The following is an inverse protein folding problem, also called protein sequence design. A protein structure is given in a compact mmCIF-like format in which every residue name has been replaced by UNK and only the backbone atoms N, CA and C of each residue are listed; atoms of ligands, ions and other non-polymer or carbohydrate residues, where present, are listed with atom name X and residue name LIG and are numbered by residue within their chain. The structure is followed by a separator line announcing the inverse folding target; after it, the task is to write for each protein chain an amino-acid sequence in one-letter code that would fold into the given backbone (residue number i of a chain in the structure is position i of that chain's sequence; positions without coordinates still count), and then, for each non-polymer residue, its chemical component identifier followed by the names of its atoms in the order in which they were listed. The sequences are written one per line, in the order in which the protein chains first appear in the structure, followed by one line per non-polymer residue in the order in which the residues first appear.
data_IF_743117198412
#
_entry.id   IF_743117198412
#
_cell.length_a   1.000
_cell.length_b   1.000
_cell.length_c   1.000
_cell.angle_alpha   90.00
_cell.angle_beta   90.00
_cell.angle_gamma   90.00
#
_symmetry.space_group_name_H-M   'P 1'
#
loop_
_entity.id
_entity.type
_entity.pdbx_description
1 polymer ?
#
# COMPACT_ATOMS: atom_id res chain seq x y z
N UNK A 1 2.73 6.21 -13.27
CA UNK A 1 3.58 4.84 -13.35
C UNK A 1 4.74 4.79 -12.70
N UNK A 2 4.69 3.90 -11.94
CA UNK A 2 5.83 2.80 -10.89
C UNK A 2 6.91 2.83 -12.20
N UNK A 3 7.99 2.00 -11.96
CA UNK A 3 8.75 1.19 -13.04
C UNK A 3 8.31 0.62 -14.11
N UNK A 4 8.10 0.37 -14.97
CA UNK A 4 7.44 -0.92 -16.11
C UNK A 4 8.26 -2.15 -15.69
N UNK A 5 9.29 -2.31 -15.55
CA UNK A 5 9.84 -3.63 -15.31
C UNK A 5 9.90 -3.99 -14.41
N UNK A 6 9.56 -3.00 -12.85
CA UNK A 6 9.61 -3.10 -11.43
C UNK A 6 9.28 -4.36 -11.15
N UNK A 7 7.88 -5.01 -11.40
CA UNK A 7 7.72 -6.29 -10.63
C UNK A 7 8.19 -7.96 -11.16
N UNK A 8 9.55 -7.32 -12.11
CA UNK A 8 10.28 -8.41 -12.83
C UNK A 8 11.52 -8.41 -12.37
N UNK A 9 11.41 -7.08 -11.78
CA UNK A 9 12.95 -7.28 -10.82
C UNK A 9 13.10 -7.20 -9.41
N UNK A 10 11.83 -6.86 -8.58
CA UNK A 10 12.00 -6.47 -7.68
C UNK A 10 10.98 -7.33 -6.95
N UNK A 11 11.38 -8.58 -5.83
CA UNK A 11 10.68 -9.50 -5.77
C UNK A 11 9.84 -8.81 -4.62
N UNK A 12 8.33 -9.37 -4.33
CA UNK A 12 7.22 -8.71 -3.35
C UNK A 12 7.99 -9.19 -1.90
N UNK A 13 7.69 -8.29 -1.27
CA UNK A 13 8.01 -8.29 0.04
C UNK A 13 6.73 -7.54 1.19
N UNK A 14 6.08 -8.75 1.80
CA UNK A 14 5.10 -8.53 2.79
C UNK A 14 5.74 -8.27 4.03
N UNK A 15 5.17 -7.55 5.17
CA UNK A 15 5.03 -6.71 6.09
C UNK A 15 5.46 -7.93 7.11
N UNK A 16 6.55 -8.18 8.05
CA UNK A 16 6.28 -8.87 9.07
C UNK A 16 5.72 -8.24 10.21
N UNK A 17 5.96 -9.21 10.99
CA UNK A 17 4.93 -9.49 12.55
C UNK A 17 6.30 -9.13 13.73
N UNK A 18 5.38 -8.83 15.11
CA UNK A 18 6.56 -9.09 15.94
C UNK A 18 5.93 -10.75 16.19
N UNK A 19 7.00 -11.62 16.93
CA UNK A 19 6.76 -12.47 17.57
C UNK A 19 5.45 -13.06 18.18
N UNK A 20 4.91 -13.73 18.42
CA UNK A 20 3.57 -14.11 19.21
C UNK A 20 3.52 -14.02 20.38
N UNK A 21 4.74 -14.76 21.25
CA UNK A 21 5.27 -14.43 22.37
C UNK A 21 5.43 -13.01 22.49
N UNK A 22 5.96 -12.06 22.27
CA UNK A 22 5.32 -10.69 22.32
C UNK A 22 4.22 -10.29 22.26
N UNK A 23 3.64 -10.13 21.39
CA UNK A 23 2.28 -9.82 20.99
C UNK A 23 0.87 -10.20 22.15
N UNK A 24 1.28 -10.88 22.76
CA UNK A 24 0.47 -11.91 24.17
C UNK A 24 0.65 -10.88 24.78
N UNK A 25 1.56 -10.15 25.08
CA UNK A 25 2.34 -9.63 26.68
C UNK A 25 1.75 -8.21 26.48
N UNK A 26 1.40 -7.15 25.28
CA UNK A 26 0.71 -5.99 25.41
C UNK A 26 0.14 -6.03 24.23
N UNK A 27 -0.27 -4.81 24.00
CA UNK A 27 -2.18 -4.10 22.99
C UNK A 27 -0.83 -2.93 22.15
N UNK A 28 0.89 -3.16 21.92
CA UNK A 28 1.23 -2.18 21.28
C UNK A 28 1.18 -2.80 19.69
N UNK A 29 1.57 -2.16 18.92
CA UNK A 29 1.70 -2.30 17.56
C UNK A 29 2.31 -3.48 17.54
N UNK A 30 1.61 -4.28 16.57
CA UNK A 30 2.87 -5.37 15.99
C UNK A 30 3.34 -5.64 14.81
N UNK A 31 3.23 -4.95 13.58
CA UNK A 31 3.56 -4.99 12.57
C UNK A 31 4.94 -4.19 12.78
N UNK A 32 5.88 -5.43 11.93
CA UNK A 32 7.34 -4.15 12.18
C UNK A 32 7.31 -2.99 10.64
N UNK A 33 7.51 -1.60 10.95
CA UNK A 33 7.55 -0.32 9.48
C UNK A 33 8.52 -1.09 8.78
N UNK A 34 8.31 -1.06 7.58
CA UNK A 34 9.14 -1.36 6.18
C UNK A 34 10.39 0.01 6.21
N UNK A 35 11.79 0.02 5.77
CA UNK A 35 12.08 1.19 5.55
C UNK A 35 12.04 2.13 4.35
N UNK A 36 12.15 3.25 4.30
CA UNK A 36 11.41 3.97 3.23
C UNK A 36 11.74 3.81 1.96
N UNK A 37 13.11 2.97 1.57
CA UNK A 37 13.42 2.47 0.50
C UNK A 37 12.69 1.46 -0.42
N UNK A 38 12.61 0.82 1.02
CA UNK A 38 12.27 -1.18 0.31
C UNK A 38 10.45 -0.38 0.18
N UNK A 39 9.85 -0.06 0.50
CA UNK A 39 8.29 1.12 0.56
C UNK A 39 8.29 1.22 -1.20
N UNK A 40 9.09 2.58 -1.05
CA UNK A 40 9.71 2.96 -3.23
C UNK A 40 9.57 1.80 -3.68
N UNK A 41 10.63 0.85 -3.27
CA UNK A 41 10.97 -0.08 -4.55
C UNK A 41 9.50 -0.85 -4.79
N UNK A 42 8.96 -1.24 -3.28
CA UNK A 42 8.29 -2.13 -3.38
C UNK A 42 6.82 -1.36 -4.49
N UNK A 43 6.91 0.00 -4.37
CA UNK A 43 5.96 0.85 -4.86
C UNK A 43 6.13 0.73 -6.27
N UNK A 44 7.45 0.85 -7.03
CA UNK A 44 7.98 0.63 -8.03
C UNK A 44 7.26 -0.44 -8.97
N UNK A 45 6.92 -1.59 -8.03
CA UNK A 45 6.62 -2.83 -8.47
C UNK A 45 4.99 -2.58 -9.53
N UNK A 46 4.31 -1.44 -9.11
CA UNK A 46 3.36 -1.24 -9.82
C UNK A 46 3.30 -1.02 -11.44
N UNK A 47 2.73 -1.10 -12.31
CA UNK A 47 2.85 -1.26 -13.58
C UNK A 47 1.68 -0.84 -14.55
N UNK A 48 0.87 -0.03 -13.64
CA UNK A 48 -0.28 0.40 -13.99
C UNK A 48 -1.11 -0.07 -15.09
N UNK A 49 -1.49 -2.20 -14.34
CA UNK A 49 -1.59 -2.52 -16.02
C UNK A 49 -3.41 -1.95 -16.64
N UNK A 50 -4.01 -1.58 -15.51
CA UNK A 50 -5.43 -0.84 -16.27
C UNK A 50 -6.42 -2.33 -16.28
N UNK A 51 -6.17 -3.00 -15.41
CA UNK A 51 -6.68 -4.49 -14.99
C UNK A 51 -6.74 -4.15 -13.90
N UNK A 52 -8.39 -4.22 -13.36
CA UNK A 52 -8.71 -4.03 -11.82
C UNK A 52 -8.60 -4.88 -10.86
N UNK A 53 -7.42 -5.83 -10.29
CA UNK A 53 -7.78 -6.37 -9.35
C UNK A 53 -7.17 -5.59 -7.86
N UNK A 54 -7.07 -4.15 -7.89
CA UNK A 54 -6.58 -3.00 -7.19
C UNK A 54 -7.88 -1.77 -6.87
N UNK A 55 -8.06 -1.53 -7.82
CA UNK A 55 -9.32 -0.42 -8.38
C UNK A 55 -10.39 -0.75 -9.04
N UNK A 56 -11.35 0.21 -8.75
CA UNK A 56 -11.92 -0.06 -10.03
C UNK A 56 -12.20 0.24 -11.24
N UNK A 57 -12.45 0.06 -12.01
CA UNK A 57 -12.30 0.62 -13.32
C UNK A 57 -14.33 0.12 -14.47
N UNK A 58 -14.65 1.10 -13.98
CA UNK A 58 -15.96 0.89 -14.31
C UNK A 58 -16.91 -0.32 -14.08
N UNK A 59 -17.30 -0.54 -12.67
CA UNK A 59 -18.33 -1.47 -12.17
C UNK A 59 -17.22 -2.91 -12.24
N UNK A 60 -15.76 -3.25 -12.48
CA UNK A 60 -15.00 -4.07 -12.37
C UNK A 60 -14.25 -4.20 -10.97
N UNK A 61 -14.49 -5.49 -9.97
CA UNK A 61 -14.67 -5.09 -8.87
C UNK A 61 -13.21 -5.09 -7.98
N UNK A 62 -12.90 -4.10 -8.35
CA UNK A 62 -11.81 -3.80 -7.38
C UNK A 62 -11.98 -3.44 -6.08
N UNK A 63 -11.00 -2.25 -5.59
CA UNK A 63 -10.99 -1.68 -4.28
C UNK A 63 -12.70 -0.96 -4.12
N UNK A 64 -13.46 -1.34 -3.24
CA UNK A 64 -14.97 -0.57 -3.14
C UNK A 64 -15.09 0.80 -2.50
N UNK A 65 -14.15 1.31 -2.06
CA UNK A 65 -13.80 3.02 -1.89
C UNK A 65 -13.08 3.50 -2.98
N UNK A 66 -12.91 2.68 -4.25
CA UNK A 66 -12.57 3.54 -5.45
C UNK A 66 -10.87 4.42 -4.93
N UNK A 67 -10.48 3.04 -4.20
CA UNK A 67 -8.86 3.90 -4.14
C UNK A 67 -7.77 4.26 -5.19
N UNK A 68 -7.41 5.04 -5.51
CA UNK A 68 -6.62 5.25 -6.85
C UNK A 68 -4.89 4.38 -6.65
N UNK A 69 -4.74 3.15 -6.27
CA UNK A 69 -4.03 3.07 -6.04
C UNK A 69 -2.33 2.85 -6.96
N UNK A 70 -2.67 2.53 -8.41
CA UNK A 70 -1.83 3.41 -9.25
C UNK A 70 -0.94 4.44 -9.27
N UNK A 71 -1.83 5.23 -9.01
CA UNK A 71 -1.74 6.73 -8.77
C UNK A 71 -0.58 7.17 -7.62
N UNK A 72 -1.37 6.66 -6.64
CA UNK A 72 -0.31 6.85 -5.19
C UNK A 72 1.07 6.12 -5.45
N UNK A 73 0.74 5.00 -5.68
CA UNK A 73 1.95 4.27 -6.13
C UNK A 73 3.00 4.52 -6.84
N UNK A 74 2.72 5.79 -7.84
CA UNK A 74 4.10 6.54 -8.31
C UNK A 74 4.32 7.38 -7.25
N UNK A 75 3.68 8.05 -7.16
CA UNK A 75 3.85 9.19 -6.17
C UNK A 75 4.67 8.65 -5.10
N UNK A 76 4.70 7.64 -4.03
CA UNK A 76 5.44 6.94 -3.07
C UNK A 76 6.68 6.51 -3.84
N UNK A 77 6.79 5.94 -5.33
CA UNK A 77 8.00 5.57 -5.51
C UNK A 77 8.74 6.56 -5.97
N UNK A 78 8.46 7.55 -6.66
CA UNK A 78 9.08 9.32 -7.00
C UNK A 78 9.56 10.01 -5.18
N UNK A 79 8.93 9.13 -4.17
CA UNK A 79 9.51 10.10 -2.68
C UNK A 79 8.66 11.39 -2.35
N UNK A 80 7.31 11.52 -3.37
CA UNK A 80 6.44 12.43 -3.26
C UNK A 80 4.92 12.12 -2.37
N UNK A 81 5.40 11.94 -0.75
CA UNK A 81 4.58 11.43 0.56
C UNK A 81 3.55 12.20 0.61
N UNK A 82 3.71 13.63 0.58
CA UNK A 82 2.77 14.61 0.70
C UNK A 82 1.18 14.27 -0.30
N UNK A 83 1.74 14.35 -1.48
CA UNK A 83 0.55 14.23 -2.27
C UNK A 83 0.65 13.16 -2.12
N UNK A 84 0.96 11.76 -1.79
CA UNK A 84 0.31 10.19 -2.06
C UNK A 84 -0.85 10.06 -0.71
N UNK A 85 -0.36 10.64 0.30
CA UNK A 85 -1.40 11.00 1.67
C UNK A 85 -2.70 11.83 0.97
N UNK A 86 -2.64 13.34 -0.01
CA UNK A 86 -3.66 13.81 0.00
C UNK A 86 -4.80 12.35 -1.15
N UNK A 87 -3.87 12.28 -2.13
CA UNK A 87 -4.72 11.23 -2.83
C UNK A 87 -4.96 9.85 -2.60
N UNK A 88 -4.63 9.55 -1.14
CA UNK A 88 -5.06 8.50 -0.25
C UNK A 88 -6.42 8.70 0.34
N UNK A 89 -6.32 10.03 1.11
CA UNK A 89 -7.48 10.58 1.78
C UNK A 89 -8.43 11.07 0.92
N UNK A 90 -8.25 11.18 -0.36
CA UNK A 90 -9.19 11.67 -1.12
C UNK A 90 -10.71 10.84 -1.06
N UNK A 91 -10.02 9.07 -1.41
CA UNK A 91 -11.55 8.31 -1.10
C UNK A 91 -11.49 7.72 0.09
N UNK A 92 -10.57 7.53 1.23
CA UNK A 92 -10.44 7.17 2.39
C UNK A 92 -9.80 8.15 3.58
N UNK A 93 -11.03 8.11 4.34
CA UNK A 93 -11.40 9.09 5.18
C UNK A 93 -10.42 8.51 6.37
N UNK A 94 -10.31 7.33 6.52
CA UNK A 94 -9.26 6.50 7.82
C UNK A 94 -8.11 5.18 7.28
N UNK A 95 -7.42 5.86 6.43
CA UNK A 95 -6.50 4.86 5.95
C UNK A 95 -5.60 4.26 6.77
N UNK A 96 -5.63 4.59 7.95
CA UNK A 96 -5.30 4.05 9.52
C UNK A 96 -5.55 2.40 9.97
N UNK A 97 -6.80 2.68 9.77
CA UNK A 97 -7.87 1.52 10.03
C UNK A 97 -7.81 0.29 8.71
N UNK A 98 -7.92 1.03 7.21
CA UNK A 98 -8.73 0.10 6.58
C UNK A 98 -7.02 -0.60 6.07
N UNK A 99 -6.04 0.03 6.35
CA UNK A 99 -4.43 -0.64 5.94
C UNK A 99 -4.13 -1.59 7.01
N UNK A 100 -5.25 -1.75 8.21
CA UNK A 100 -4.87 -2.68 9.12
C UNK A 100 -5.69 -4.12 9.56
N UNK A 101 -7.22 -3.77 8.54
CA UNK A 101 -7.91 -4.67 9.01
C UNK A 101 -8.55 -4.88 7.38
N UNK A 102 -8.25 -3.95 6.53
CA UNK A 102 -9.44 -4.60 5.03
C UNK A 102 -8.76 -6.00 4.42
N UNK A 103 -9.40 -6.77 4.52
CA UNK A 103 -9.27 -7.95 3.68
C UNK A 103 -8.75 -7.48 2.16
N UNK A 104 -8.82 -6.51 1.69
CA UNK A 104 -7.99 -6.24 0.48
C UNK A 104 -7.91 -6.62 -0.46
N UNK A 105 -8.76 -6.78 -1.79
CA UNK A 105 -8.44 -7.81 -2.81
C UNK A 105 -6.78 -7.02 -3.49
N UNK A 106 -6.73 -5.53 -3.20
CA UNK A 106 -5.43 -4.95 -3.50
C UNK A 106 -4.18 -5.79 -3.51
N UNK A 107 -4.28 -6.29 -2.14
CA UNK A 107 -3.29 -7.16 -1.53
C UNK A 107 -2.17 -7.99 -2.47
N UNK A 108 -3.17 -8.82 -3.09
CA UNK A 108 -2.78 -9.99 -3.69
C UNK A 108 -2.38 -9.68 -4.61
N UNK A 109 -2.48 -8.17 -5.37
CA UNK A 109 -1.99 -7.39 -6.50
C UNK A 109 -0.73 -7.13 -6.49
N UNK A 110 0.33 -6.82 -7.21
CA UNK A 110 1.88 -6.31 -7.64
C UNK A 110 2.31 -5.26 -6.43
N UNK A 111 0.99 -4.21 -5.94
CA UNK A 111 1.40 -3.14 -5.06
C UNK A 111 0.92 -2.80 -3.45
N UNK A 112 0.72 -3.92 -2.88
CA UNK A 112 -0.30 -3.44 -1.99
C UNK A 112 0.59 -2.97 -0.60
N UNK A 113 1.49 -3.19 -0.38
CA UNK A 113 2.45 -3.67 0.71
C UNK A 113 2.68 -1.90 1.65
N UNK A 114 1.97 -0.91 1.04
CA UNK A 114 2.35 0.24 1.23
C UNK A 114 1.16 1.05 1.62
N UNK A 115 -0.34 0.74 1.99
CA UNK A 115 -1.63 1.49 2.35
C UNK A 115 -1.33 1.75 3.79
N UNK A 116 -0.44 1.38 4.25
CA UNK A 116 -0.45 2.08 6.11
C UNK A 116 0.76 3.08 6.03
N UNK A 117 2.07 3.18 5.41
CA UNK A 117 2.92 4.04 5.59
C UNK A 117 2.88 5.38 5.14
N UNK A 118 2.42 6.11 3.81
CA UNK A 118 2.23 7.36 3.72
C UNK A 118 1.17 7.99 4.98
N UNK A 119 0.60 7.36 6.06
CA UNK A 119 -0.34 7.56 6.83
C UNK A 119 0.02 7.69 8.38
N UNK A 120 1.26 6.80 8.10
CA UNK A 120 1.91 6.79 9.91
C UNK A 120 2.80 8.26 9.95
N UNK A 121 3.50 8.30 8.94
CA UNK A 121 4.43 9.49 8.82
C UNK A 121 3.56 11.49 8.64
N UNK A 122 2.09 10.99 8.41
CA UNK A 122 1.75 12.53 7.70
C UNK A 122 0.86 13.18 9.74
N UNK A 123 1.14 11.95 10.43
CA UNK A 123 0.19 12.31 11.60
C UNK A 123 1.50 13.07 12.86
#
# INVERSE_FOLDING_TARGET
MGKVTGFLEIDRQDRKYRPASDRIRNFKEFTVPLPDQVIRDQASRCMECGIPFCHDMKGLKGCPENNQIPDWNDLVYRGEWEQASKDLHSTNNFPEFTGRICPAPCEASVSYTHLTLPTKRIV
#
